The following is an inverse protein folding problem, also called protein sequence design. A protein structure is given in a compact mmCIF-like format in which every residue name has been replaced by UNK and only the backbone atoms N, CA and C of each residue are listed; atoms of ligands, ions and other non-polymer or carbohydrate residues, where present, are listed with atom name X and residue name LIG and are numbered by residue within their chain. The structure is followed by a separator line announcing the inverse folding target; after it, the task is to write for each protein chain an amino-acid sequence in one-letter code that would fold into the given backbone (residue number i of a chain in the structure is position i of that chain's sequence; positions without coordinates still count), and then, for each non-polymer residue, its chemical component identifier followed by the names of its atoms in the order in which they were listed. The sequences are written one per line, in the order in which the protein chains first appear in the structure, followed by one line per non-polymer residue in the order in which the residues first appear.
data_IF_337453639820
#
_entry.id   IF_337453639820
#
_cell.length_a   1.000
_cell.length_b   1.000
_cell.length_c   1.000
_cell.angle_alpha   90.00
_cell.angle_beta   90.00
_cell.angle_gamma   90.00
#
_symmetry.space_group_name_H-M   'P 1'
#
loop_
_entity.id
_entity.type
_entity.pdbx_description
1 polymer ?
#
# COMPACT_ATOMS: atom_id res chain seq x y z
N UNK A 1 22.54 -25.69 15.96
CA UNK A 1 21.54 -24.82 16.38
C UNK A 1 21.45 -23.59 14.96
N UNK A 2 20.41 -23.71 14.60
CA UNK A 2 20.20 -22.67 13.70
C UNK A 2 19.70 -21.05 14.03
N UNK A 3 20.88 -20.37 13.83
CA UNK A 3 20.02 -18.84 14.23
C UNK A 3 18.98 -18.31 13.13
N UNK A 4 17.73 -17.73 13.80
CA UNK A 4 16.79 -17.51 13.14
C UNK A 4 17.01 -16.31 12.60
N UNK A 5 16.65 -16.48 11.48
CA UNK A 5 17.17 -14.67 10.52
C UNK A 5 16.01 -13.91 11.37
N UNK A 6 16.25 -13.11 11.44
CA UNK A 6 15.74 -11.37 12.10
C UNK A 6 15.05 -11.49 10.78
N UNK A 7 13.38 -11.12 10.88
CA UNK A 7 12.52 -10.70 10.20
C UNK A 7 12.45 -9.26 10.06
N UNK A 8 13.30 -8.22 9.23
CA UNK A 8 12.98 -7.31 9.35
C UNK A 8 11.60 -6.35 9.21
N UNK A 9 10.74 -6.94 10.20
CA UNK A 9 9.31 -5.48 10.20
C UNK A 9 9.55 -4.33 9.98
N UNK A 10 8.96 -3.95 9.09
CA UNK A 10 8.72 -2.35 9.14
C UNK A 10 8.38 -1.90 10.42
N UNK A 11 8.63 -0.96 11.13
CA UNK A 11 8.12 -0.37 12.40
C UNK A 11 7.40 0.38 11.77
N UNK A 12 5.87 0.01 11.56
CA UNK A 12 4.89 1.24 11.56
C UNK A 12 4.82 2.06 12.61
N UNK A 13 4.85 3.47 12.82
CA UNK A 13 4.59 4.10 13.97
C UNK A 13 3.22 4.21 14.83
N UNK A 14 3.02 2.91 16.09
CA UNK A 14 1.63 2.67 15.90
C UNK A 14 0.89 4.25 16.37
N UNK A 15 1.51 5.42 16.41
CA UNK A 15 0.83 6.50 17.05
C UNK A 15 0.30 7.17 15.84
N UNK A 16 0.65 6.64 14.47
CA UNK A 16 0.22 7.49 13.39
C UNK A 16 -1.28 6.90 12.49
N UNK A 17 -1.87 6.36 13.68
CA UNK A 17 -3.24 5.44 13.13
C UNK A 17 -4.15 5.71 14.07
N UNK A 18 -4.36 7.54 13.90
CA UNK A 18 -5.61 7.90 15.08
C UNK A 18 -7.12 7.61 14.05
N UNK A 19 -7.88 6.94 15.31
CA UNK A 19 -9.28 6.98 14.41
C UNK A 19 -9.85 8.37 14.77
N UNK A 20 -10.27 9.27 13.49
CA UNK A 20 -11.04 10.41 13.69
C UNK A 20 -12.21 10.24 14.26
N UNK A 21 -12.06 10.98 15.41
CA UNK A 21 -12.99 11.14 15.94
C UNK A 21 -13.32 13.19 16.33
N UNK A 22 -13.79 13.63 15.06
CA UNK A 22 -14.62 14.67 15.13
C UNK A 22 -14.94 15.23 13.84
N UNK A 23 -16.14 15.93 13.44
CA UNK A 23 -16.33 16.40 12.27
C UNK A 23 -15.64 17.72 12.34
N UNK A 24 -15.68 18.46 13.52
CA UNK A 24 -14.62 19.80 13.05
C UNK A 24 -13.16 19.76 12.87
N UNK A 25 -12.36 18.75 12.95
CA UNK A 25 -11.07 18.56 13.14
C UNK A 25 -10.47 18.86 11.16
N UNK A 26 -11.31 18.34 10.42
CA UNK A 26 -10.91 17.82 9.16
C UNK A 26 -11.70 19.35 8.41
N UNK A 27 -12.12 20.38 8.78
CA UNK A 27 -12.16 21.44 8.10
C UNK A 27 -10.91 22.40 8.15
N UNK A 28 -9.99 22.20 8.52
CA UNK A 28 -8.49 23.25 8.42
C UNK A 28 -7.87 22.94 8.20
N UNK A 29 -7.33 21.05 7.49
CA UNK A 29 -5.62 20.86 7.12
C UNK A 29 -5.77 20.96 5.93
N UNK A 30 -4.74 21.58 5.83
CA UNK A 30 -4.60 21.94 4.22
C UNK A 30 -3.64 20.58 3.93
N UNK A 31 -4.43 20.40 2.47
CA UNK A 31 -3.79 19.11 1.63
C UNK A 31 -2.76 19.54 0.60
N UNK A 32 -1.27 19.25 0.90
CA UNK A 32 -0.59 19.34 0.14
C UNK A 32 -0.30 18.34 -1.31
N UNK A 33 0.56 18.25 -2.07
CA UNK A 33 0.52 17.37 -3.50
C UNK A 33 1.74 18.03 -4.42
N UNK A 34 2.28 16.38 -4.43
CA UNK A 34 3.44 16.45 -5.65
C UNK A 34 3.42 15.73 -6.30
N UNK A 35 3.96 15.64 -7.94
CA UNK A 35 4.13 14.62 -8.75
C UNK A 35 5.37 14.31 -8.95
N UNK A 36 5.26 12.48 -9.10
CA UNK A 36 6.92 11.62 -9.01
C UNK A 36 6.76 10.90 -10.28
N UNK A 37 7.51 11.10 -11.37
CA UNK A 37 7.96 10.27 -12.34
C UNK A 37 8.32 8.82 -11.86
N UNK A 38 7.80 7.79 -12.32
CA UNK A 38 8.08 6.91 -11.97
C UNK A 38 8.12 5.70 -13.19
N UNK A 39 8.99 4.64 -13.42
CA UNK A 39 9.18 3.75 -14.61
C UNK A 39 8.24 3.15 -14.58
N UNK A 40 6.91 3.30 -14.05
CA UNK A 40 4.97 2.49 -14.10
C UNK A 40 4.46 3.59 -14.41
N UNK A 41 4.86 4.86 -14.59
CA UNK A 41 3.97 6.12 -15.23
C UNK A 41 4.09 7.25 -13.79
N UNK A 42 3.26 8.19 -14.15
CA UNK A 42 3.32 9.34 -12.97
C UNK A 42 2.78 8.86 -11.69
N UNK A 43 2.85 9.16 -10.42
CA UNK A 43 2.52 8.93 -9.35
C UNK A 43 1.86 10.66 -8.83
N UNK A 44 0.81 10.37 -8.18
CA UNK A 44 0.23 11.91 -7.32
C UNK A 44 0.37 11.42 -6.04
N UNK A 45 1.34 11.78 -5.29
CA UNK A 45 1.38 11.94 -4.17
C UNK A 45 0.53 13.39 -2.65
N UNK A 46 0.19 13.13 -2.10
CA UNK A 46 -0.46 14.01 -1.16
C UNK A 46 -0.14 13.86 0.46
N UNK A 47 -0.21 14.99 1.01
CA UNK A 47 -0.35 15.09 2.34
C UNK A 47 -0.76 16.18 3.09
N UNK A 48 -1.08 15.78 4.18
CA UNK A 48 -1.44 16.98 5.49
C UNK A 48 0.10 17.00 6.72
N UNK A 49 -0.54 18.33 7.32
CA UNK A 49 0.28 18.19 8.73
C UNK A 49 0.73 16.93 9.49
N UNK A 50 0.10 15.81 9.12
CA UNK A 50 0.51 14.71 9.77
C UNK A 50 0.94 13.30 8.89
N UNK A 51 0.95 13.24 7.84
CA UNK A 51 1.43 12.67 7.14
C UNK A 51 1.09 12.32 5.89
N UNK A 52 1.39 11.58 5.02
CA UNK A 52 1.29 11.16 3.11
C UNK A 52 -0.50 10.80 4.06
N UNK A 53 -1.92 11.24 3.08
CA UNK A 53 -2.93 10.88 2.68
C UNK A 53 -2.98 10.13 1.70
N UNK A 54 -2.02 10.17 0.56
CA UNK A 54 -2.32 9.94 -0.69
C UNK A 54 -0.89 9.03 -1.44
N UNK A 55 -1.35 8.33 -2.08
CA UNK A 55 -0.29 7.94 -3.34
C UNK A 55 -0.77 7.32 -4.20
N UNK A 56 -1.47 7.61 -5.62
CA UNK A 56 -1.71 6.59 -6.53
C UNK A 56 -1.34 6.79 -8.29
N UNK A 57 -1.21 5.96 -8.55
CA UNK A 57 -0.78 6.24 -10.02
C UNK A 57 -1.94 7.06 -11.07
N UNK A 58 -1.17 7.75 -11.47
CA UNK A 58 -2.22 8.48 -12.69
C UNK A 58 -3.08 7.37 -13.54
N UNK A 59 -4.28 7.55 -13.57
CA UNK A 59 -5.57 6.75 -14.35
C UNK A 59 -5.95 5.50 -13.40
N UNK A 60 -5.45 5.20 -12.64
CA UNK A 60 -5.72 3.99 -11.37
C UNK A 60 -7.31 4.27 -11.20
N UNK A 61 -7.70 3.11 -10.73
CA UNK A 61 -9.15 2.99 -9.78
C UNK A 61 -8.87 3.57 -8.81
N UNK A 62 -9.62 4.55 -8.36
CA UNK A 62 -10.34 5.64 -7.49
C UNK A 62 -9.09 6.71 -7.45
N UNK A 63 -8.39 6.95 -8.44
CA UNK A 63 -6.99 7.81 -8.78
C UNK A 63 -7.97 9.46 -7.92
N UNK A 64 -6.69 9.61 -6.88
CA UNK A 64 -7.16 11.09 -5.87
C UNK A 64 -9.00 11.27 -5.21
N UNK A 65 -9.32 9.88 -5.02
CA UNK A 65 -10.82 9.45 -4.00
C UNK A 65 -10.79 10.41 -2.68
N UNK A 66 -9.44 10.67 -2.52
CA UNK A 66 -9.72 10.62 -1.29
C UNK A 66 -8.76 12.29 -0.58
N UNK A 67 -8.62 13.49 -2.32
CA UNK A 67 -8.68 14.52 -2.06
C UNK A 67 -9.33 15.27 -1.86
N UNK A 68 -9.26 16.90 -1.17
CA UNK A 68 -10.27 17.51 -0.45
C UNK A 68 -10.04 18.43 -2.14
N UNK A 69 -11.57 19.07 -2.40
CA UNK A 69 -11.81 19.62 -3.54
C UNK A 69 -10.11 20.79 -3.57
N UNK A 70 -9.84 21.57 -2.59
CA UNK A 70 -8.95 22.24 -2.27
C UNK A 70 -7.57 21.92 -1.85
N UNK A 71 -6.31 22.16 -2.82
CA UNK A 71 -5.06 21.41 -2.70
C UNK A 71 -3.97 22.60 -2.85
N UNK A 72 -2.93 22.31 -2.67
CA UNK A 72 -1.30 23.27 -3.07
C UNK A 72 -0.16 22.59 -3.18
N UNK A 73 0.08 23.20 -4.69
CA UNK A 73 1.14 22.25 -4.74
C UNK A 73 2.46 22.99 -4.24
N UNK A 74 2.84 21.94 -2.76
CA UNK A 74 4.17 22.52 -2.29
C UNK A 74 5.09 21.46 -1.58
N UNK A 75 6.28 21.49 -1.59
CA UNK A 75 6.95 20.60 -0.85
C UNK A 75 6.94 20.72 0.26
N UNK A 76 6.64 19.56 1.40
CA UNK A 76 6.31 19.04 2.93
C UNK A 76 7.33 18.40 2.96
N UNK A 77 8.02 17.92 4.28
CA UNK A 77 8.65 16.72 5.36
C UNK A 77 8.08 15.52 4.21
N UNK A 78 6.81 15.43 5.36
CA UNK A 78 6.08 14.21 4.77
C UNK A 78 6.31 14.15 2.47
N UNK A 79 6.43 15.00 2.06
CA UNK A 79 6.07 14.82 0.71
C UNK A 79 7.58 13.76 0.29
N UNK A 80 8.82 14.92 0.90
CA UNK A 80 10.11 14.76 0.90
C UNK A 80 10.28 13.08 1.08
N UNK A 81 9.99 12.83 2.50
CA UNK A 81 10.31 11.27 2.72
C UNK A 81 9.61 10.47 1.35
N UNK A 82 7.81 10.51 1.12
CA UNK A 82 7.51 9.69 0.34
C UNK A 82 8.66 9.64 -0.68
N UNK A 83 8.91 10.85 -1.56
CA UNK A 83 9.73 10.71 -2.54
C UNK A 83 10.79 9.79 -2.08
N UNK A 84 11.70 9.99 -1.10
CA UNK A 84 12.95 9.50 -0.86
C UNK A 84 12.34 7.73 -0.93
N UNK A 85 11.24 7.62 -0.20
CA UNK A 85 11.33 6.17 -0.43
C UNK A 85 10.87 5.52 -1.90
N UNK A 86 10.20 6.72 -2.55
CA UNK A 86 9.79 5.92 -3.73
C UNK A 86 11.20 6.09 -4.77
N UNK A 87 12.22 6.64 -4.51
CA UNK A 87 13.35 6.42 -5.33
C UNK A 87 14.35 5.27 -4.66
N UNK A 88 13.96 4.76 -3.50
CA UNK A 88 15.09 3.91 -2.89
C UNK A 88 14.29 2.41 -3.40
N UNK A 89 12.68 2.56 -3.60
CA UNK A 89 11.87 1.41 -3.78
C UNK A 89 11.98 0.90 -5.44
N UNK A 90 11.86 1.99 -6.81
CA UNK A 90 12.15 2.00 -7.83
C UNK A 90 13.89 1.82 -8.20
N UNK A 91 14.75 1.86 -7.51
CA UNK A 91 16.26 1.55 -7.87
C UNK A 91 16.30 -0.20 -7.08
N UNK A 92 14.64 -0.85 -6.55
CA UNK A 92 15.36 -2.24 -6.13
C UNK A 92 15.11 -2.05 -5.08
N UNK A 93 14.83 -1.58 -3.84
CA UNK A 93 16.30 -1.39 -2.62
C UNK A 93 14.63 -1.46 -1.97
N UNK A 94 14.87 -2.22 -1.13
CA UNK A 94 13.78 -2.70 0.38
C UNK A 94 13.92 -1.12 0.98
N UNK A 95 12.91 0.13 1.53
CA UNK A 95 12.91 0.57 1.92
C UNK A 95 12.55 0.49 3.39
N UNK A 96 13.44 1.15 4.35
CA UNK A 96 13.87 0.16 6.01
C UNK A 96 12.46 0.93 6.76
N UNK A 97 12.45 1.95 6.31
CA UNK A 97 11.38 2.82 7.57
C UNK A 97 10.42 3.79 6.32
N UNK A 98 9.27 3.95 6.62
CA UNK A 98 8.19 4.41 6.25
C UNK A 98 7.96 5.90 6.33
N UNK A 99 7.43 6.59 5.62
CA UNK A 99 7.53 8.02 5.87
C UNK A 99 5.89 8.19 6.44
N UNK A 100 5.71 9.00 7.55
CA UNK A 100 4.85 9.24 7.61
C UNK A 100 3.30 9.46 7.15
N UNK A 101 2.14 8.24 7.58
CA UNK A 101 1.60 7.72 7.35
C UNK A 101 -0.07 8.75 7.85
N UNK A 102 -1.16 9.29 7.36
CA UNK A 102 -2.09 9.73 7.59
C UNK A 102 -3.25 9.05 7.01
N UNK A 103 -3.75 7.98 7.54
CA UNK A 103 -4.85 7.05 6.80
C UNK A 103 -6.36 7.77 7.14
N UNK A 104 -6.99 7.86 6.03
CA UNK A 104 -8.57 8.18 6.59
C UNK A 104 -9.03 7.36 6.01
N UNK A 105 -10.14 6.63 6.46
CA UNK A 105 -11.05 5.32 6.28
C UNK A 105 -12.04 4.83 7.34
N UNK A 106 -13.05 4.09 6.40
CA UNK A 106 -13.93 3.67 7.35
C UNK A 106 -12.99 2.74 8.98
N UNK A 107 -13.13 2.23 10.09
CA UNK A 107 -12.85 1.15 10.83
C UNK A 107 -12.45 -0.24 10.11
N UNK A 108 -13.24 -0.54 9.52
CA UNK A 108 -12.96 -1.80 8.26
C UNK A 108 -12.09 -1.66 7.29
N UNK A 109 -11.88 -0.81 6.46
CA UNK A 109 -10.83 -0.49 5.66
C UNK A 109 -9.34 -0.07 6.58
N UNK A 110 -9.02 0.55 7.82
CA UNK A 110 -8.23 0.37 8.54
C UNK A 110 -7.64 -0.65 9.08
N UNK A 111 -8.35 -1.35 9.60
CA UNK A 111 -7.96 -2.84 9.75
C UNK A 111 -6.98 -3.31 8.97
N UNK A 112 -8.36 -3.20 7.72
CA UNK A 112 -7.64 -4.33 6.38
C UNK A 112 -6.40 -3.64 5.86
N UNK A 113 -6.01 -2.44 5.82
CA UNK A 113 -4.74 -1.63 5.45
C UNK A 113 -3.27 -1.76 6.45
N UNK A 114 -3.73 -2.02 7.91
CA UNK A 114 -2.70 -2.46 8.83
C UNK A 114 -1.83 -3.47 8.60
N UNK A 115 -3.23 -5.01 8.32
CA UNK A 115 -2.47 -6.23 7.76
C UNK A 115 -1.85 -6.02 6.33
N UNK A 116 -2.25 -5.13 5.66
CA UNK A 116 -1.58 -4.99 4.53
C UNK A 116 -0.13 -4.51 4.88
N UNK A 117 0.58 -3.26 5.76
CA UNK A 117 1.18 -3.28 5.73
C UNK A 117 2.13 -3.75 6.29
N UNK A 118 1.84 -4.97 6.88
CA UNK A 118 2.64 -5.87 7.62
C UNK A 118 3.52 -7.14 6.51
N UNK A 119 2.77 -7.15 5.21
CA UNK A 119 2.94 -7.89 4.56
C UNK A 119 4.83 -7.38 4.09
N UNK A 120 5.58 -7.94 4.38
CA UNK A 120 7.00 -8.55 3.63
C UNK A 120 7.61 -8.05 2.97
N UNK A 121 8.28 -7.01 2.65
CA UNK A 121 8.98 -7.08 0.80
C UNK A 121 9.16 -8.67 0.21
N UNK A 122 8.89 -8.51 -1.10
CA UNK A 122 9.01 -9.84 -2.06
C UNK A 122 8.18 -10.98 -1.53
N UNK A 123 7.36 -10.96 -0.45
CA UNK A 123 6.37 -11.41 -0.09
C UNK A 123 4.83 -11.21 -0.42
N UNK A 124 4.10 -12.35 -0.63
CA UNK A 124 2.66 -12.35 -0.89
C UNK A 124 1.65 -13.51 0.05
N UNK A 125 0.35 -12.49 -0.11
CA UNK A 125 -0.73 -13.02 0.84
C UNK A 125 -1.80 -13.41 -0.07
N UNK A 126 -2.73 -14.15 0.34
CA UNK A 126 -4.14 -13.76 -0.29
C UNK A 126 -5.22 -13.31 0.47
N UNK A 127 -6.24 -12.37 -0.28
CA UNK A 127 -7.83 -12.40 0.25
C UNK A 127 -8.25 -12.64 0.94
N UNK A 128 -8.28 -14.57 1.18
CA UNK A 128 -8.55 -15.32 1.88
C UNK A 128 -8.03 -15.71 3.37
N UNK A 129 -6.38 -15.29 3.14
CA UNK A 129 -6.09 -15.07 4.57
C UNK A 129 -5.86 -14.02 5.39
N UNK A 130 -6.05 -12.70 4.73
CA UNK A 130 -6.05 -11.68 5.05
C UNK A 130 -7.72 -11.71 6.14
N UNK A 131 -8.73 -11.99 5.22
CA UNK A 131 -10.11 -12.11 5.68
C UNK A 131 -10.25 -13.33 6.77
N UNK A 132 -9.27 -14.33 6.99
CA UNK A 132 -9.19 -15.04 8.39
C UNK A 132 -8.57 -14.43 9.25
N UNK A 133 -7.81 -13.57 8.99
CA UNK A 133 -6.63 -13.37 10.12
C UNK A 133 -7.63 -12.28 10.85
N UNK A 134 -8.15 -11.27 9.50
CA UNK A 134 -9.16 -10.11 10.45
C UNK A 134 -10.49 -10.69 11.27
N UNK A 135 -10.83 -11.89 10.75
CA UNK A 135 -12.37 -12.49 11.19
C UNK A 135 -11.96 -13.10 12.58
N UNK A 136 -10.65 -13.45 12.66
CA UNK A 136 -9.60 -13.99 14.07
C UNK A 136 -9.52 -12.68 15.58
N UNK A 137 -9.24 -11.91 14.07
CA UNK A 137 -8.53 -10.64 15.26
C UNK A 137 -9.88 -9.99 16.09
N UNK A 138 -11.39 -10.00 15.43
CA UNK A 138 -12.28 -9.59 15.51
C UNK A 138 -13.25 -10.58 16.50
N UNK A 139 -13.30 -11.43 16.36
CA UNK A 139 -13.68 -12.52 17.50
C UNK A 139 -15.24 -13.21 16.34
N UNK A 140 -14.82 -12.76 14.97
CA UNK A 140 -15.90 -13.19 14.20
C UNK A 140 -15.77 -14.93 13.74
N UNK A 141 -16.72 -15.82 13.12
CA UNK A 141 -16.36 -17.06 12.58
C UNK A 141 -16.20 -17.12 11.27
N UNK A 142 -16.33 -15.95 10.59
CA UNK A 142 -15.57 -15.57 9.25
C UNK A 142 -15.55 -14.33 8.79
N UNK A 143 -15.15 -13.79 7.00
CA UNK A 143 -15.32 -12.65 7.26
C UNK A 143 -15.19 -12.60 5.78
N UNK A 144 -15.84 -11.69 4.55
CA UNK A 144 -15.55 -12.03 3.06
C UNK A 144 -14.71 -11.95 2.63
N UNK A 145 -14.02 -12.56 1.68
CA UNK A 145 -12.90 -12.37 1.03
C UNK A 145 -13.23 -10.98 -0.11
N UNK A 146 -14.78 -11.28 -0.68
CA UNK A 146 -14.81 -9.73 -1.68
C UNK A 146 -14.95 -8.45 -0.70
N UNK A 147 -15.34 -8.55 0.78
CA UNK A 147 -15.39 -7.05 1.21
C UNK A 147 -14.28 -7.25 1.67
N UNK A 148 -13.17 -7.90 2.17
CA UNK A 148 -11.73 -7.62 2.24
C UNK A 148 -11.10 -7.19 1.18
N UNK A 149 -11.44 -7.74 -0.43
CA UNK A 149 -10.86 -7.27 -1.91
C UNK A 149 -11.63 -5.88 -1.87
N UNK A 150 -12.30 -5.56 -1.55
CA UNK A 150 -13.18 -4.04 -1.91
C UNK A 150 -12.24 -3.06 -0.70
N UNK A 151 -11.71 -3.36 0.38
CA UNK A 151 -11.40 -2.44 1.11
C UNK A 151 -9.79 -2.61 0.54
N UNK A 152 -9.33 -3.66 0.11
CA UNK A 152 -7.99 -3.17 -0.23
C UNK A 152 -7.75 -2.44 -1.64
N UNK A 153 -9.00 -2.75 -2.33
CA UNK A 153 -9.01 -1.63 -3.87
C UNK A 153 -9.54 -0.27 -3.25
N UNK A 154 -9.48 -0.02 -2.33
CA UNK A 154 -9.70 1.29 -1.99
C UNK A 154 -8.19 1.90 -1.25
N UNK A 155 -7.53 1.31 -1.21
CA UNK A 155 -6.07 1.90 -0.81
C UNK A 155 -5.54 2.78 -0.90
N UNK A 156 -5.68 4.08 -0.14
CA UNK A 156 -5.52 5.28 -0.81
C UNK A 156 -3.39 5.08 -1.20
N UNK A 157 -2.76 4.32 -0.83
CA UNK A 157 -1.65 4.82 -0.40
C UNK A 157 -0.89 3.55 -1.03
N UNK A 158 -1.03 4.08 -2.16
CA UNK A 158 -0.39 2.49 -3.17
C UNK A 158 1.42 2.53 -2.81
N UNK A 159 1.58 1.39 -3.33
CA UNK A 159 3.39 0.99 -2.72
C UNK A 159 3.29 0.65 -1.70
N UNK A 160 3.57 1.79 -0.69
CA UNK A 160 4.34 1.71 0.55
C UNK A 160 2.97 0.88 1.52
N UNK A 161 1.96 0.92 1.07
CA UNK A 161 0.80 0.17 1.61
C UNK A 161 0.25 -0.82 0.73
N UNK A 162 1.13 -2.21 0.62
CA UNK A 162 1.34 -2.87 -0.59
C UNK A 162 0.71 -4.09 -0.39
N UNK A 163 -0.34 -3.37 -1.17
CA UNK A 163 -1.94 -3.97 -1.77
C UNK A 163 -1.71 -4.56 -2.96
N UNK A 164 -0.82 -4.70 -3.61
CA UNK A 164 0.24 -5.62 -4.84
C UNK A 164 0.32 -6.59 -4.54
N UNK A 165 0.76 -6.64 -2.56
CA UNK A 165 1.06 -8.09 -2.62
C UNK A 165 0.36 -9.25 -2.17
N UNK A 166 -1.30 -9.15 -2.18
CA UNK A 166 -2.39 -9.34 -2.48
C UNK A 166 -2.41 -10.12 -3.74
N UNK A 167 -2.35 -11.42 -3.51
CA UNK A 167 -3.02 -12.08 -4.60
C UNK A 167 -4.29 -13.14 -4.90
N UNK A 168 -4.82 -13.80 -5.69
CA UNK A 168 -5.64 -14.70 -5.32
C UNK A 168 -5.31 -16.06 -5.00
N UNK A 169 -6.29 -16.87 -5.13
CA UNK A 169 -5.85 -18.62 -4.96
C UNK A 169 -5.18 -18.61 -5.51
N UNK A 170 -4.42 -19.59 -5.43
CA UNK A 170 -3.50 -20.47 -6.37
C UNK A 170 -2.33 -19.67 -6.83
N UNK A 171 -2.10 -18.67 -6.41
CA UNK A 171 -0.93 -17.51 -6.96
C UNK A 171 -1.60 -16.69 -8.29
N UNK A 172 -2.93 -16.62 -8.61
CA UNK A 172 -3.37 -15.89 -9.75
C UNK A 172 -3.30 -14.60 -9.39
N UNK A 173 -3.17 -13.50 -10.16
CA UNK A 173 -2.81 -12.37 -10.50
C UNK A 173 -4.55 -11.83 -10.35
N UNK A 174 -5.02 -11.06 -9.18
CA UNK A 174 -6.20 -10.52 -9.44
C UNK A 174 -6.43 -9.28 -9.22
N UNK A 175 -7.39 -8.16 -9.02
CA UNK A 175 -7.82 -7.48 -8.68
C UNK A 175 -6.31 -5.71 -7.93
N UNK A 176 -5.99 -5.20 -8.78
CA UNK A 176 -5.35 -3.96 -8.40
C UNK A 176 -5.87 -3.48 -8.80
N UNK A 177 -5.77 -1.61 -8.21
CA UNK A 177 -6.29 -0.33 -8.16
C UNK A 177 -5.08 0.16 -9.83
N UNK A 178 -3.87 -0.07 -9.43
CA UNK A 178 -3.13 0.40 -10.22
C UNK A 178 -2.83 -0.50 -11.90
N UNK A 179 -4.00 -1.61 -12.33
CA UNK A 179 -4.02 -2.25 -12.89
C UNK A 179 -2.80 -3.58 -12.75
N UNK A 180 -3.35 -4.49 -13.33
CA UNK A 180 -2.54 -6.23 -13.10
C UNK A 180 -0.76 -6.05 -13.86
N UNK A 181 -0.83 -4.94 -14.98
CA UNK A 181 0.55 -5.10 -15.31
C UNK A 181 1.54 -4.30 -14.54
N UNK A 182 1.00 -3.32 -13.95
CA UNK A 182 1.99 -3.03 -12.60
C UNK A 182 1.91 -3.82 -11.53
N UNK A 183 0.90 -4.38 -11.16
CA UNK A 183 1.03 -5.11 -10.24
C UNK A 183 2.20 -6.29 -10.49
N UNK A 184 1.99 -6.86 -11.81
CA UNK A 184 2.90 -7.84 -11.87
C UNK A 184 4.36 -7.70 -12.47
N UNK A 185 4.93 -6.24 -12.70
CA UNK A 185 6.26 -5.85 -12.89
C UNK A 185 6.20 -5.87 -11.28
N UNK A 186 5.30 -5.17 -10.30
CA UNK A 186 6.31 -4.76 -8.78
C UNK A 186 6.18 -6.15 -8.17
N UNK A 187 6.05 -7.06 -8.36
CA UNK A 187 5.90 -7.95 -8.00
C UNK A 187 7.09 -9.08 -8.50
N UNK A 188 7.36 -8.59 -9.60
CA UNK A 188 8.69 -9.17 -9.74
C UNK A 188 10.16 -8.49 -9.55
N UNK A 189 10.01 -6.98 -9.82
CA UNK A 189 10.63 -6.21 -9.44
C UNK A 189 11.67 -6.97 -7.73
N UNK A 190 10.11 -6.48 -7.08
CA UNK A 190 10.58 -7.31 -5.43
C UNK A 190 11.16 -8.96 -5.01
N UNK A 191 10.64 -9.76 -5.99
CA UNK A 191 11.49 -11.18 -5.90
C UNK A 191 12.63 -10.86 -6.31
N UNK A 192 13.12 -10.14 -7.37
CA UNK A 192 14.65 -10.26 -7.82
C UNK A 192 15.75 -9.72 -6.79
N UNK A 193 15.09 -9.34 -5.86
CA UNK A 193 16.77 -9.35 -4.57
C UNK A 193 16.07 -10.43 -3.51
N UNK A 194 15.21 -11.03 -3.70
CA UNK A 194 15.09 -11.89 -2.43
C UNK A 194 15.51 -13.37 -2.73
N UNK A 195 15.78 -13.48 -4.37
CA UNK A 195 16.58 -14.94 -4.94
C UNK A 195 16.94 -13.71 -6.41
N UNK A 196 18.20 -14.37 -6.81
CA UNK A 196 19.42 -13.90 -7.67
C UNK A 196 19.23 -15.13 -8.18
N UNK A 197 17.96 -15.87 -8.06
CA UNK A 197 17.63 -16.63 -10.03
C UNK A 197 16.07 -16.03 -10.30
N UNK A 198 17.01 -15.73 -11.70
CA UNK A 198 15.55 -15.43 -13.04
C UNK A 198 14.51 -15.93 -12.97
N UNK A 199 13.32 -14.89 -12.83
CA UNK A 199 11.68 -14.97 -12.94
C UNK A 199 11.69 -15.05 -14.77
N UNK A 200 11.42 -16.58 -14.84
CA UNK A 200 10.99 -15.88 -16.70
C UNK A 200 9.13 -15.81 -16.18
N UNK A 201 9.19 -14.48 -16.81
CA UNK A 201 7.69 -13.95 -17.26
C UNK A 201 7.22 -14.62 -17.75
N UNK A 202 7.15 -15.39 -18.66
CA UNK A 202 6.62 -16.55 -19.62
C UNK A 202 5.46 -17.36 -18.62
N UNK A 203 5.57 -17.37 -16.91
CA UNK A 203 5.02 -18.15 -16.53
C UNK A 203 3.84 -17.47 -15.55
N UNK A 204 3.62 -16.15 -15.89
CA UNK A 204 2.40 -15.40 -15.23
C UNK A 204 1.04 -15.44 -16.33
N UNK A 205 0.30 -16.29 -15.81
CA UNK A 205 -0.65 -16.93 -16.94
C UNK A 205 -1.70 -15.15 -16.36
N UNK A 206 -1.52 -14.52 -17.81
CA UNK A 206 -2.26 -13.38 -18.09
C UNK A 206 -3.97 -13.76 -18.80
N UNK A 207 -4.40 -15.30 -17.95
CA UNK A 207 -5.68 -15.56 -18.64
C UNK A 207 -6.99 -14.44 -18.23
N UNK A 208 -7.19 -13.59 -19.25
CA UNK A 208 -8.17 -12.80 -18.80
C UNK A 208 -9.64 -13.49 -17.93
#
# INVERSE_FOLDING_TARGET
MPQMASSSRLRYNEEAIHPVRSPCISRYMMTFIQHYDSPLGAILLAADDVGLTGLWFEGQKYFAATLPPEVQTKETPALREGRRWLDLYFAGKEPKTSPPLHLIGTPFRLSVWKILSEIPYGKTTTYGDIAQRLAQERGLPRLSARAVGSAIGRNPISLIIPCHRVIGRNGRLTGYAGGLHRKAYLLAMERRQGDRETLDLKTLDFSL
#
